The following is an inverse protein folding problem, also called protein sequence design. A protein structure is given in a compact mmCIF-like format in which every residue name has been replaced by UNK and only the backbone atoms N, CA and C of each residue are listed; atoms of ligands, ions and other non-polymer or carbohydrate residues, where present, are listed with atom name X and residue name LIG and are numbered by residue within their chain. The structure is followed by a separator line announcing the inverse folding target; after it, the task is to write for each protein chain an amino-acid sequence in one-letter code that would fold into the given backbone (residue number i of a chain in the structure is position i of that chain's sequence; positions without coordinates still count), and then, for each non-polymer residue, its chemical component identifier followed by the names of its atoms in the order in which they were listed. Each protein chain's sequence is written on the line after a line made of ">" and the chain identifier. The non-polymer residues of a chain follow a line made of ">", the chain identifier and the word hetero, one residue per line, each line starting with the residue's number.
data_IF_508671318359
#
_entry.id   IF_508671318359
#
_cell.length_a   1.000
_cell.length_b   1.000
_cell.length_c   1.000
_cell.angle_alpha   90.00
_cell.angle_beta   90.00
_cell.angle_gamma   90.00
#
_symmetry.space_group_name_H-M   'P 1'
#
loop_
_entity.id
_entity.type
_entity.pdbx_description
1 polymer ?
#
# COMPACT_ATOMS: atom_id res chain seq x y z
N UNK A 1 -23.65 -57.82 -4.85
CA UNK A 1 -23.89 -56.88 -5.64
C UNK A 1 -24.22 -55.39 -5.22
N UNK A 2 -24.88 -55.48 -4.37
CA UNK A 2 -25.67 -53.85 -3.64
C UNK A 2 -24.71 -53.13 -3.28
N UNK A 3 -23.89 -53.52 -2.41
CA UNK A 3 -23.02 -52.67 -1.77
C UNK A 3 -21.83 -52.03 -2.85
N UNK A 4 -21.44 -52.57 -3.64
CA UNK A 4 -20.79 -52.00 -4.61
C UNK A 4 -21.32 -50.81 -5.63
N UNK A 5 -22.68 -50.75 -6.21
CA UNK A 5 -23.03 -49.87 -6.23
C UNK A 5 -23.80 -48.40 -5.24
N UNK A 6 -23.53 -48.77 -3.82
CA UNK A 6 -24.27 -48.40 -3.18
C UNK A 6 -22.44 -46.98 -2.38
N UNK A 7 -21.74 -48.06 -2.85
CA UNK A 7 -20.30 -47.03 -2.75
C UNK A 7 -19.89 -46.14 -3.55
N UNK A 8 -20.20 -46.89 -4.90
CA UNK A 8 -19.95 -45.76 -5.94
C UNK A 8 -20.82 -44.32 -6.31
N UNK A 9 -22.23 -44.99 -5.70
CA UNK A 9 -23.37 -43.85 -5.61
C UNK A 9 -22.83 -42.63 -4.40
N UNK A 10 -22.48 -42.99 -3.74
CA UNK A 10 -21.92 -41.92 -2.16
C UNK A 10 -20.62 -41.52 -2.91
N UNK A 11 -19.44 -42.69 -3.32
CA UNK A 11 -18.42 -41.40 -4.09
C UNK A 11 -18.39 -40.36 -5.40
N UNK A 12 -19.63 -40.85 -6.02
CA UNK A 12 -20.22 -39.62 -6.92
C UNK A 12 -21.04 -38.75 -6.25
N UNK A 13 -21.80 -38.88 -5.49
CA UNK A 13 -22.52 -37.77 -4.71
C UNK A 13 -21.17 -36.77 -4.10
N UNK A 14 -20.18 -37.20 -3.39
CA UNK A 14 -19.47 -36.77 -2.54
C UNK A 14 -18.34 -35.75 -3.73
N UNK A 15 -18.09 -36.30 -4.73
CA UNK A 15 -17.44 -35.70 -5.75
C UNK A 15 -18.35 -34.29 -6.59
N UNK A 16 -19.36 -34.98 -6.63
CA UNK A 16 -20.08 -33.67 -6.56
C UNK A 16 -20.48 -32.27 -6.33
N UNK A 17 -20.91 -32.56 -4.93
CA UNK A 17 -20.48 -31.66 -3.73
C UNK A 17 -19.27 -30.70 -3.91
N UNK A 18 -18.12 -31.47 -3.63
CA UNK A 18 -16.57 -31.08 -3.98
C UNK A 18 -15.89 -30.52 -5.26
N UNK A 19 -16.76 -30.60 -6.09
CA UNK A 19 -16.50 -30.03 -7.28
C UNK A 19 -17.70 -28.21 -7.37
N UNK A 20 -18.71 -28.46 -6.68
CA UNK A 20 -19.45 -26.76 -6.38
C UNK A 20 -18.68 -26.49 -5.30
N UNK A 21 -18.19 -27.01 -4.60
CA UNK A 21 -17.14 -25.95 -3.49
C UNK A 21 -16.25 -25.69 -4.05
N UNK A 22 -15.35 -26.50 -4.84
CA UNK A 22 -14.24 -25.45 -5.62
C UNK A 22 -14.50 -24.53 -7.06
N UNK A 23 -15.82 -24.66 -7.45
CA UNK A 23 -16.65 -23.58 -8.40
C UNK A 23 -16.78 -22.12 -7.29
N UNK A 24 -17.49 -22.14 -6.02
CA UNK A 24 -17.63 -21.09 -5.07
C UNK A 24 -16.36 -20.49 -4.95
N UNK A 25 -15.50 -21.30 -4.48
CA UNK A 25 -14.12 -20.66 -4.04
C UNK A 25 -13.45 -20.00 -4.95
N UNK A 26 -13.01 -20.90 -6.29
CA UNK A 26 -12.81 -20.10 -7.40
C UNK A 26 -13.75 -19.20 -7.98
N UNK A 27 -14.69 -18.34 -8.03
CA UNK A 27 -15.96 -17.04 -8.33
C UNK A 27 -15.52 -16.41 -7.15
N UNK A 28 -15.33 -16.98 -5.44
CA UNK A 28 -14.90 -16.26 -4.48
C UNK A 28 -13.78 -15.30 -4.80
N UNK A 29 -12.54 -15.77 -4.79
CA UNK A 29 -11.28 -15.70 -5.06
C UNK A 29 -10.82 -14.81 -6.40
N UNK A 30 -11.55 -14.94 -7.51
CA UNK A 30 -11.92 -14.15 -8.59
C UNK A 30 -12.04 -12.49 -7.97
N UNK A 31 -13.51 -12.75 -7.38
CA UNK A 31 -14.00 -11.71 -7.29
C UNK A 31 -13.21 -10.55 -6.21
N UNK A 32 -12.21 -11.24 -5.09
CA UNK A 32 -11.64 -10.53 -4.17
C UNK A 32 -10.67 -9.59 -4.57
N UNK A 33 -9.89 -10.74 -6.16
CA UNK A 33 -9.09 -10.33 -6.58
C UNK A 33 -8.98 -8.82 -7.26
N UNK A 34 -10.04 -8.98 -8.26
CA UNK A 34 -10.60 -8.28 -8.66
C UNK A 34 -10.96 -6.72 -8.15
N UNK A 35 -11.50 -6.97 -7.04
CA UNK A 35 -11.44 -5.97 -6.01
C UNK A 35 -10.24 -5.20 -5.49
N UNK A 36 -9.75 -5.84 -5.00
CA UNK A 36 -8.28 -5.62 -4.72
C UNK A 36 -7.30 -5.05 -5.71
N UNK A 37 -7.45 -4.98 -6.92
CA UNK A 37 -6.85 -4.81 -7.97
C UNK A 37 -7.74 -3.20 -8.13
N UNK A 38 -8.48 -2.79 -8.61
CA UNK A 38 -9.52 -1.84 -8.99
C UNK A 38 -9.19 -0.73 -7.36
N UNK A 39 -9.15 -1.21 -6.38
CA UNK A 39 -8.35 -0.28 -5.36
C UNK A 39 -7.03 0.28 -5.48
N UNK A 40 -6.19 -0.83 -5.60
CA UNK A 40 -4.96 -0.14 -6.44
C UNK A 40 -5.04 0.86 -7.20
N UNK A 41 -5.91 0.69 -8.58
CA UNK A 41 -5.67 1.11 -9.82
C UNK A 41 -6.69 2.68 -9.84
N UNK A 42 -7.35 2.47 -8.95
CA UNK A 42 -8.33 3.93 -8.12
C UNK A 42 -7.24 4.71 -7.57
N UNK A 43 -6.62 4.27 -6.81
CA UNK A 43 -5.71 5.19 -5.76
C UNK A 43 -4.11 5.66 -6.81
N UNK A 44 -4.07 4.83 -7.76
CA UNK A 44 -3.00 5.40 -9.05
C UNK A 44 -3.41 6.54 -9.27
N UNK A 45 -4.88 6.17 -10.37
CA UNK A 45 -5.30 7.26 -10.92
C UNK A 45 -5.70 8.37 -10.36
N UNK A 46 -6.16 8.43 -8.96
CA UNK A 46 -6.67 9.81 -8.24
C UNK A 46 -4.85 10.02 -8.14
N UNK A 47 -3.85 9.79 -7.72
CA UNK A 47 -2.63 10.40 -7.70
C UNK A 47 -2.55 10.98 -9.08
N UNK A 48 -2.44 10.31 -10.01
CA UNK A 48 -1.93 10.72 -11.69
C UNK A 48 -3.14 12.48 -11.75
N UNK A 49 -4.23 12.27 -11.08
CA UNK A 49 -5.43 13.48 -11.82
C UNK A 49 -4.99 14.40 -10.65
N UNK A 50 -4.31 14.36 -9.38
CA UNK A 50 -3.70 15.07 -9.23
C UNK A 50 -2.51 16.48 -9.77
N UNK A 51 -1.64 15.49 -9.86
CA UNK A 51 -0.72 16.04 -10.69
C UNK A 51 -0.95 16.74 -11.70
N UNK A 52 -1.56 16.25 -12.57
CA UNK A 52 -2.25 16.87 -13.92
C UNK A 52 -3.23 17.89 -13.42
N UNK A 53 -3.80 18.23 -12.51
CA UNK A 53 -4.46 19.51 -12.13
C UNK A 53 -3.27 20.55 -11.75
N UNK A 54 -2.38 19.96 -11.47
CA UNK A 54 -1.22 21.21 -10.22
C UNK A 54 -1.65 21.39 -9.13
N UNK A 55 -2.23 20.09 -8.67
CA UNK A 55 -2.21 20.20 -6.54
C UNK A 55 -1.18 19.72 -6.11
N UNK A 56 0.09 19.69 -7.02
CA UNK A 56 1.32 19.54 -6.47
C UNK A 56 1.58 20.17 -5.92
N UNK A 57 2.05 20.16 -4.33
CA UNK A 57 2.64 21.52 -3.69
C UNK A 57 4.52 21.26 -3.83
N UNK A 58 5.43 22.09 -3.34
CA UNK A 58 6.73 22.00 -3.46
C UNK A 58 7.25 22.54 -2.03
N UNK A 59 8.08 21.69 -1.04
CA UNK A 59 8.67 22.29 -0.02
C UNK A 59 10.37 22.08 -0.21
N UNK A 60 11.07 22.91 0.29
CA UNK A 60 12.40 23.29 0.53
C UNK A 60 12.49 23.34 1.31
N UNK A 61 14.02 22.60 1.90
CA UNK A 61 14.19 23.35 3.55
C UNK A 61 15.01 21.98 4.02
N UNK A 62 15.39 22.24 5.25
CA UNK A 62 16.35 20.81 6.62
C UNK A 62 14.98 19.99 6.67
N UNK A 63 15.71 18.77 7.00
CA UNK A 63 14.85 17.94 7.72
C UNK A 63 14.86 18.23 9.47
N UNK A 64 14.16 18.00 9.81
CA UNK A 64 13.96 18.65 11.38
C UNK A 64 12.87 17.77 11.75
N UNK A 65 13.09 17.09 13.49
CA UNK A 65 12.04 16.22 14.03
C UNK A 65 11.77 15.39 13.71
N UNK A 66 13.03 14.36 12.73
CA UNK A 66 12.99 12.69 12.43
C UNK A 66 12.70 11.90 13.34
N UNK A 67 12.54 11.16 12.82
CA UNK A 67 11.67 9.97 14.35
C UNK A 67 10.55 8.73 13.11
N UNK A 68 12.14 7.58 13.67
CA UNK A 68 11.32 6.23 13.98
C UNK A 68 9.90 6.34 14.57
N UNK A 69 9.06 5.45 13.81
CA UNK A 69 7.76 5.36 14.45
C UNK A 69 7.57 3.98 14.97
N UNK A 70 8.22 3.10 16.35
CA UNK A 70 8.28 1.68 16.63
C UNK A 70 6.62 1.49 16.99
N UNK A 71 6.05 0.96 16.26
CA UNK A 71 4.40 0.83 16.54
C UNK A 71 4.77 -0.74 16.99
N UNK A 72 4.35 -1.02 18.31
CA UNK A 72 4.31 -2.62 19.05
C UNK A 72 3.22 -3.70 18.16
N UNK A 73 2.73 -2.65 16.90
CA UNK A 73 1.98 -3.90 16.23
C UNK A 73 2.79 -4.33 14.96
N UNK A 74 3.95 -3.99 14.44
CA UNK A 74 4.34 -4.23 13.52
C UNK A 74 4.34 -3.00 12.42
N UNK A 75 4.11 -1.73 12.42
CA UNK A 75 4.17 -0.98 11.15
C UNK A 75 4.91 0.21 11.53
N UNK A 76 6.16 -0.13 11.53
CA UNK A 76 7.62 1.14 11.63
C UNK A 76 7.14 1.75 10.49
N UNK A 77 7.57 3.01 10.62
CA UNK A 77 7.49 4.06 9.94
C UNK A 77 8.29 5.20 10.31
N UNK A 78 8.31 6.67 9.32
CA UNK A 78 8.76 7.54 10.02
C UNK A 78 8.32 8.56 9.69
N UNK A 79 8.61 9.51 10.36
CA UNK A 79 8.04 10.81 10.34
C UNK A 79 9.14 12.14 10.43
N UNK A 80 8.83 12.93 9.35
CA UNK A 80 9.47 14.31 9.40
C UNK A 80 9.23 15.58 9.26
N UNK A 81 9.85 16.56 9.38
CA UNK A 81 9.34 17.86 9.03
C UNK A 81 10.18 18.48 8.23
N UNK A 82 9.75 18.99 7.21
CA UNK A 82 10.61 20.05 6.25
C UNK A 82 10.10 21.50 6.48
N UNK A 83 10.51 22.56 6.61
CA UNK A 83 9.78 24.07 6.52
C UNK A 83 8.71 24.01 7.44
N UNK A 84 7.97 23.32 8.35
CA UNK A 84 7.24 23.18 9.00
C UNK A 84 5.95 22.42 8.96
N UNK A 85 6.22 21.45 7.57
CA UNK A 85 5.43 20.90 6.85
C UNK A 85 5.48 19.37 7.19
N UNK A 86 4.66 18.52 7.97
CA UNK A 86 5.19 17.10 8.84
C UNK A 86 5.22 16.12 7.26
N UNK A 87 5.62 15.21 7.03
CA UNK A 87 5.67 14.05 6.62
C UNK A 87 5.42 12.43 7.36
N UNK A 88 4.78 11.97 6.79
CA UNK A 88 4.89 10.37 7.51
C UNK A 88 4.55 9.69 6.53
N UNK A 89 5.44 8.36 6.60
CA UNK A 89 5.70 7.21 5.83
C UNK A 89 5.99 5.77 6.35
N UNK A 90 5.65 4.89 5.24
CA UNK A 90 6.46 3.29 6.10
C UNK A 90 6.15 2.86 4.98
N UNK A 91 7.02 1.76 4.77
CA UNK A 91 7.04 1.00 3.77
C UNK A 91 5.93 -0.26 3.88
N UNK A 92 5.22 -0.10 4.89
CA UNK A 92 3.77 -1.17 5.06
C UNK A 92 2.96 -0.83 4.49
N UNK A 93 2.81 1.07 4.46
CA UNK A 93 1.63 1.20 3.78
C UNK A 93 1.89 1.91 2.20
N UNK A 94 0.51 0.80 1.05
CA UNK A 94 0.20 0.75 0.08
C UNK A 94 0.20 2.15 -0.60
N UNK A 95 1.30 3.01 -0.39
CA UNK A 95 1.32 5.01 -0.95
C UNK A 95 1.69 4.89 -2.27
N UNK A 96 0.79 5.45 -2.96
CA UNK A 96 1.47 5.62 -4.50
C UNK A 96 2.14 6.61 -4.34
N UNK A 97 3.53 6.97 -4.08
CA UNK A 97 4.78 7.64 -4.16
C UNK A 97 6.08 7.38 -2.80
N UNK A 98 6.80 8.16 -2.59
CA UNK A 98 7.99 8.07 -2.04
C UNK A 98 7.72 7.47 -0.36
N UNK A 99 8.16 6.79 0.03
CA UNK A 99 7.73 5.44 1.27
C UNK A 99 8.64 4.64 2.08
N UNK A 100 10.31 4.76 1.18
CA UNK A 100 11.34 3.67 1.86
C UNK A 100 11.69 4.15 3.36
N UNK A 101 11.56 3.65 4.32
CA UNK A 101 12.22 4.47 5.44
C UNK A 101 13.98 4.16 5.49
N UNK A 102 14.58 4.48 6.24
CA UNK A 102 15.91 4.54 6.09
C UNK A 102 16.49 3.12 6.73
N UNK A 103 16.34 2.36 7.13
CA UNK A 103 16.15 1.31 7.56
C UNK A 103 16.25 -0.10 6.06
N UNK A 104 15.27 0.61 5.03
CA UNK A 104 14.99 -0.27 3.82
C UNK A 104 16.03 0.73 2.80
N UNK A 105 16.93 1.32 2.71
CA UNK A 105 17.20 2.33 1.72
C UNK A 105 16.65 3.04 1.57
N UNK A 106 15.52 3.98 2.46
CA UNK A 106 15.60 5.13 2.48
C UNK A 106 16.64 6.35 2.28
N UNK A 107 16.81 7.32 1.40
CA UNK A 107 17.57 8.32 1.26
C UNK A 107 17.37 9.66 3.05
N UNK A 108 16.58 9.37 3.13
CA UNK A 108 15.95 10.50 4.83
C UNK A 108 16.42 9.25 5.84
N UNK A 109 17.69 10.05 6.14
CA UNK A 109 17.83 8.91 7.92
C UNK A 109 18.06 9.91 9.29
N UNK A 110 18.62 10.97 8.84
CA UNK A 110 18.34 11.76 9.98
C UNK A 110 18.12 14.18 9.58
N UNK A 111 18.20 14.22 10.79
CA UNK A 111 17.99 15.97 10.82
C UNK A 111 19.04 16.49 10.58
N UNK A 112 18.59 17.62 9.69
CA UNK A 112 19.80 18.02 8.88
C UNK A 112 19.92 18.11 7.78
N UNK A 113 19.44 17.27 6.88
CA UNK A 113 19.34 17.16 5.49
C UNK A 113 18.76 17.85 4.74
N UNK A 114 19.30 18.92 4.11
CA UNK A 114 18.61 19.64 3.08
C UNK A 114 18.09 18.89 1.34
N UNK A 115 16.37 18.80 1.79
CA UNK A 115 16.08 18.27 0.39
C UNK A 115 14.91 19.21 0.31
N UNK A 116 14.79 19.29 -0.94
CA UNK A 116 12.86 19.22 -1.86
C UNK A 116 12.52 18.57 -2.05
N UNK A 117 10.77 18.62 -1.65
CA UNK A 117 10.04 17.31 -2.11
C UNK A 117 8.98 18.36 -2.58
N UNK A 118 8.17 17.31 -3.79
CA UNK A 118 6.90 17.37 -4.10
C UNK A 118 6.08 16.77 -3.78
N UNK A 119 4.84 17.33 -3.36
CA UNK A 119 4.02 16.49 -2.46
C UNK A 119 2.75 16.79 -2.82
N UNK A 120 1.61 15.83 -2.59
CA UNK A 120 0.42 16.22 -2.77
C UNK A 120 -0.31 16.33 -0.78
N UNK A 121 -1.32 17.34 -0.32
CA UNK A 121 -1.79 17.44 0.39
C UNK A 121 -2.57 16.70 0.49
N UNK A 122 -2.84 14.90 1.63
CA UNK A 122 -4.10 14.44 1.29
C UNK A 122 -4.91 14.98 3.14
N UNK A 123 -5.61 14.28 3.33
CA UNK A 123 -6.54 14.57 4.64
C UNK A 123 -5.88 14.25 6.15
N UNK A 124 -5.05 12.83 5.42
CA UNK A 124 -4.17 12.09 6.57
C UNK A 124 -2.73 12.65 6.55
N UNK A 125 -2.11 12.11 5.48
CA UNK A 125 -0.62 12.16 5.88
C UNK A 125 -0.36 12.79 3.89
N UNK A 126 0.96 14.16 4.48
CA UNK A 126 1.32 14.74 3.33
C UNK A 126 1.87 13.66 2.07
N UNK A 127 1.29 13.31 1.05
CA UNK A 127 1.96 11.91 0.28
C UNK A 127 2.93 12.58 -0.79
N UNK A 128 4.16 12.37 -0.69
CA UNK A 128 5.66 12.48 -1.17
C UNK A 128 5.37 11.90 -3.19
N UNK A 129 5.81 12.90 -3.51
CA UNK A 129 5.73 12.58 -4.95
C UNK A 129 6.69 12.49 -5.51
N UNK A 130 7.93 13.37 -5.67
CA UNK A 130 9.33 13.68 -5.65
C UNK A 130 9.95 14.17 -4.52
N UNK A 131 11.14 13.43 -4.52
CA UNK A 131 12.05 13.81 -3.33
C UNK A 131 13.56 14.02 -3.97
N UNK A 132 14.12 15.27 -3.93
CA UNK A 132 15.34 15.90 -4.26
C UNK A 132 16.15 16.53 -3.46
N UNK A 133 17.28 15.39 -3.08
CA UNK A 133 18.79 16.42 -2.45
C UNK A 133 19.05 17.34 -2.93
N UNK A 134 19.10 18.32 -1.97
CA UNK A 134 19.89 19.48 -2.17
C UNK A 134 21.02 19.50 -1.68
N UNK A 135 22.04 19.57 -3.03
CA UNK A 135 23.42 19.56 -2.73
C UNK A 135 24.53 20.40 -2.08
#
# INVERSE_FOLDING_TARGET
>A
MAGILLISYLFKKKIKKFRVWVIILTIFSSGVSIFATTLEYTGYADTIKAIEKGETLVVEGEVTNFKHLDDKNHSSGESFKVNGVKFIYSDYHRIHGYHHTCSLGGVICEDGQVIRLSYIKDNLFNRIIKLELAE
#
